data_IF_703149782283
#
_entry.id   IF_703149782283
#
_cell.length_a   1.000
_cell.length_b   1.000
_cell.length_c   1.000
_cell.angle_alpha   90.00
_cell.angle_beta   90.00
_cell.angle_gamma   90.00
#
_symmetry.space_group_name_H-M   'P 1'
#
loop_
_entity.id
_entity.type
_entity.pdbx_description
1 polymer ?
#
# COMPACT_ATOMS: atom_id res chain seq x y z
N UNK A 1 -1.04 -5.10 -4.92
CA UNK A 1 0.36 -4.18 -5.55
C UNK A 1 1.32 -5.66 -5.86
N UNK A 2 2.12 -5.79 -6.80
CA UNK A 2 2.74 -6.98 -7.37
C UNK A 2 4.48 -6.99 -6.50
N UNK A 3 5.28 -7.74 -6.67
CA UNK A 3 6.73 -8.12 -6.77
C UNK A 3 6.99 -7.18 -7.82
N UNK A 4 6.59 -7.11 -8.98
CA UNK A 4 7.05 -6.04 -10.50
C UNK A 4 6.57 -5.04 -10.04
N UNK A 5 5.71 -4.72 -9.22
CA UNK A 5 5.62 -3.32 -9.08
C UNK A 5 6.45 -2.36 -7.91
N UNK A 6 6.85 -3.13 -7.02
CA UNK A 6 8.24 -3.14 -6.15
C UNK A 6 9.43 -2.67 -6.93
N UNK A 7 9.88 -3.87 -8.04
CA UNK A 7 11.33 -3.56 -8.10
C UNK A 7 11.15 -2.04 -9.69
N UNK A 8 9.93 -1.89 -9.83
CA UNK A 8 9.67 -0.89 -10.87
C UNK A 8 10.01 0.81 -10.59
N UNK A 9 9.55 0.32 -8.62
CA UNK A 9 9.10 1.67 -8.53
C UNK A 9 7.70 2.36 -8.74
N UNK A 10 6.56 1.02 -8.82
CA UNK A 10 5.49 2.06 -9.41
C UNK A 10 4.51 2.80 -8.44
N UNK A 11 4.09 4.17 -9.03
CA UNK A 11 3.44 4.69 -8.52
C UNK A 11 2.26 4.30 -8.64
N UNK A 12 1.02 4.61 -7.99
CA UNK A 12 -0.73 3.75 -8.21
C UNK A 12 -1.30 4.14 -7.48
N UNK A 13 -2.63 4.64 -8.30
CA UNK A 13 -4.14 5.30 -7.37
C UNK A 13 -5.20 4.30 -7.46
N UNK A 14 -5.46 3.52 -6.22
CA UNK A 14 -6.63 2.87 -5.67
C UNK A 14 -7.44 3.47 -5.74
N UNK A 15 -8.90 2.45 -6.74
CA UNK A 15 -10.26 3.49 -6.38
C UNK A 15 -10.76 2.58 -5.55
N UNK A 16 -10.88 3.54 -4.29
CA UNK A 16 -11.69 3.15 -3.03
C UNK A 16 -13.39 3.19 -3.23
N UNK A 17 -13.49 1.87 -2.55
CA UNK A 17 -14.86 1.51 -2.41
C UNK A 17 -15.48 2.41 -0.61
N UNK A 18 -16.51 3.44 -1.09
CA UNK A 18 -16.59 3.83 0.12
C UNK A 18 -17.55 3.68 0.88
N UNK A 19 -18.66 2.90 1.58
CA UNK A 19 -19.76 2.33 1.91
C UNK A 19 -19.99 3.53 2.96
N UNK A 20 -21.60 4.64 2.99
CA UNK A 20 -22.06 5.70 3.48
C UNK A 20 -22.63 4.89 4.44
N UNK A 21 -23.32 6.07 5.50
CA UNK A 21 -24.87 5.40 6.61
C UNK A 21 -25.50 5.72 5.25
N UNK A 22 -26.35 4.94 5.11
CA UNK A 22 -27.58 4.33 3.91
C UNK A 22 -26.99 3.44 2.75
N UNK A 23 -26.41 2.65 2.95
CA UNK A 23 -25.66 1.55 2.04
C UNK A 23 -25.58 2.24 0.46
N UNK A 24 -25.29 3.46 0.60
CA UNK A 24 -24.66 4.29 -0.64
C UNK A 24 -23.30 4.16 -1.17
N UNK A 25 -23.11 3.23 -1.96
CA UNK A 25 -21.82 3.37 -2.24
C UNK A 25 -20.91 4.65 -3.08
N UNK A 26 -19.91 4.91 -2.35
CA UNK A 26 -19.24 6.18 -2.80
C UNK A 26 -17.60 5.78 -3.24
N UNK A 27 -17.06 6.86 -3.98
CA UNK A 27 -15.66 6.33 -4.38
C UNK A 27 -14.76 7.48 -4.14
N UNK A 28 -13.77 7.07 -3.66
CA UNK A 28 -12.44 7.96 -3.54
C UNK A 28 -11.65 7.32 -4.07
N UNK A 29 -10.13 8.00 -4.08
CA UNK A 29 -9.13 7.43 -4.97
C UNK A 29 -7.82 7.33 -3.49
N UNK A 30 -7.03 6.31 -3.12
CA UNK A 30 -6.07 6.35 -2.46
C UNK A 30 -4.55 5.99 -3.40
N UNK A 31 -3.75 7.26 -3.01
CA UNK A 31 -2.33 6.98 -3.58
C UNK A 31 -1.23 6.69 -2.63
N UNK A 32 -0.57 5.32 -3.10
CA UNK A 32 0.62 4.50 -2.93
C UNK A 32 1.36 4.60 -3.61
N UNK A 33 2.37 5.17 -3.28
CA UNK A 33 3.83 4.62 -4.17
C UNK A 33 4.76 3.33 -3.19
N UNK A 34 5.47 2.55 -4.23
CA UNK A 34 6.24 1.63 -3.76
C UNK A 34 7.80 2.28 -4.58
N UNK A 35 8.69 1.64 -3.63
CA UNK A 35 10.18 2.06 -4.32
C UNK A 35 11.50 0.90 -3.89
N UNK A 36 11.81 0.08 -4.51
CA UNK A 36 12.84 -0.59 -4.23
C UNK A 36 14.41 0.20 -3.45
N UNK A 37 14.76 -0.03 -2.41
CA UNK A 37 15.59 0.56 -1.73
C UNK A 37 17.17 -0.38 -1.84
N UNK A 38 18.11 -0.37 -1.75
CA UNK A 38 19.60 -0.74 -1.88
C UNK A 38 20.09 -0.97 -3.29
N UNK A 39 21.17 -1.91 -3.36
CA UNK A 39 22.02 -1.57 -4.38
C UNK A 39 21.47 -2.66 -5.40
N UNK A 40 20.83 -3.61 -5.17
CA UNK A 40 20.01 -4.69 -5.55
C UNK A 40 18.33 -3.81 -6.38
N UNK A 41 18.27 -2.85 -5.99
CA UNK A 41 17.25 -1.99 -6.49
C UNK A 41 17.15 -1.64 -8.53
N UNK A 42 18.02 -1.93 -8.78
CA UNK A 42 17.81 -1.32 -10.04
C UNK A 42 17.41 -2.31 -10.71
N UNK A 43 16.22 -1.76 -11.58
CA UNK A 43 15.43 -2.17 -12.34
C UNK A 43 15.81 -3.49 -13.20
N UNK A 44 15.21 -4.90 -12.68
CA UNK A 44 15.71 -5.96 -13.12
C UNK A 44 14.43 -6.07 -14.21
N UNK A 45 14.62 -6.93 -15.18
CA UNK A 45 13.79 -7.46 -16.33
C UNK A 45 12.69 -8.21 -15.34
N UNK A 46 13.69 -9.45 -15.28
CA UNK A 46 13.10 -10.91 -14.63
C UNK A 46 13.21 -10.72 -13.20
N UNK A 47 11.88 -10.86 -12.16
CA UNK A 47 12.04 -10.83 -10.65
C UNK A 47 12.50 -12.56 -10.29
N UNK A 48 13.17 -13.45 -11.05
CA UNK A 48 13.78 -14.75 -10.70
C UNK A 48 15.22 -14.43 -10.75
N UNK A 49 16.03 -13.31 -11.16
CA UNK A 49 17.44 -13.31 -10.38
C UNK A 49 17.62 -12.50 -9.19
N UNK A 50 16.37 -12.36 -8.27
CA UNK A 50 16.51 -11.99 -6.77
C UNK A 50 16.24 -13.81 -6.13
N UNK A 51 16.29 -14.43 -6.45
CA UNK A 51 16.11 -16.00 -6.48
C UNK A 51 17.55 -16.10 -5.16
N UNK A 52 17.34 -15.88 -3.69
CA UNK A 52 18.78 -16.14 -2.34
C UNK A 52 19.27 -14.82 -2.38
N UNK A 53 18.58 -13.78 -2.71
CA UNK A 53 19.02 -12.25 -2.56
C UNK A 53 18.11 -11.79 -1.53
N UNK A 54 18.42 -10.69 -0.15
CA UNK A 54 17.32 -9.99 0.05
C UNK A 54 17.11 -8.93 -1.17
N UNK A 55 15.71 -8.49 -0.27
CA UNK A 55 14.74 -7.33 -1.14
C UNK A 55 14.76 -6.36 0.15
N UNK A 56 15.08 -5.21 0.20
CA UNK A 56 14.19 -3.69 0.55
C UNK A 56 13.44 -3.47 0.00
N UNK A 57 12.65 -2.38 0.43
CA UNK A 57 11.85 -1.84 -0.63
C UNK A 57 10.89 -0.92 0.36
N UNK A 58 10.99 0.37 -0.17
CA UNK A 58 9.87 1.26 1.17
C UNK A 58 8.29 0.88 0.60
N UNK A 59 7.27 1.29 1.14
CA UNK A 59 5.87 1.72 0.63
C UNK A 59 5.77 2.98 0.98
N UNK A 60 4.83 4.14 0.38
CA UNK A 60 4.56 5.51 1.06
C UNK A 60 3.15 5.61 0.67
N UNK A 61 2.44 5.66 1.66
CA UNK A 61 0.59 6.40 1.47
C UNK A 61 1.14 7.76 1.67
N UNK A 62 0.58 7.93 0.52
CA UNK A 62 0.56 9.30 -0.15
C UNK A 62 -0.47 10.20 0.97
N UNK A 63 -1.68 9.82 0.26
CA UNK A 63 -3.21 10.36 0.59
C UNK A 63 -3.76 9.16 -0.11
N UNK A 64 -5.01 10.56 0.02
CA UNK A 64 -6.40 9.93 -0.52
C UNK A 64 -6.94 11.26 -1.09
N UNK A 65 -7.84 11.12 -2.03
CA UNK A 65 -8.30 12.38 -2.88
C UNK A 65 -9.82 11.89 -3.35
N UNK A 66 -10.84 12.82 -3.25
CA UNK A 66 -11.94 12.94 -3.37
C UNK A 66 -12.80 11.98 -2.06
N UNK A 67 -12.33 11.99 -0.72
CA UNK A 67 -13.00 11.40 0.09
C UNK A 67 -14.55 11.90 0.51
N UNK A 68 -15.40 11.70 0.25
CA UNK A 68 -16.88 11.50 0.37
C UNK A 68 -16.55 12.90 1.70
N UNK A 69 -17.50 13.39 1.54
CA UNK A 69 -17.73 14.84 3.05
C UNK A 69 -17.93 14.28 4.25
N UNK A 70 -18.86 13.03 4.22
CA UNK A 70 -19.68 12.57 5.01
C UNK A 70 -18.81 11.66 5.92
N UNK A 71 -17.53 11.09 5.09
CA UNK A 71 -16.07 10.64 5.85
C UNK A 71 -15.17 11.43 6.28
N UNK A 72 -15.18 13.11 6.38
CA UNK A 72 -13.81 13.77 5.96
C UNK A 72 -13.45 14.31 7.71
N UNK A 73 -14.13 14.38 8.36
CA UNK A 73 -13.90 14.40 9.59
C UNK A 73 -12.94 14.21 10.19
N UNK A 74 -12.95 12.49 10.35
CA UNK A 74 -11.70 11.98 10.47
C UNK A 74 -11.31 10.73 9.57
N UNK A 75 -10.24 10.77 9.18
CA UNK A 75 -9.83 9.39 7.97
C UNK A 75 -8.42 9.24 8.15
N UNK A 76 -8.38 7.90 8.04
CA UNK A 76 -7.11 7.33 8.09
C UNK A 76 -6.75 5.77 7.26
N UNK A 77 -5.65 5.76 6.97
CA UNK A 77 -5.80 4.50 6.29
C UNK A 77 -4.79 3.04 6.98
N UNK A 78 -5.33 1.61 7.57
CA UNK A 78 -4.91 0.57 7.45
C UNK A 78 -4.15 0.25 6.87
N UNK A 79 -2.76 -0.35 6.25
CA UNK A 79 -2.15 -0.80 6.02
C UNK A 79 -1.68 -1.99 6.95
N UNK A 80 -1.69 -3.17 5.32
CA UNK A 80 -1.62 -5.21 6.26
C UNK A 80 -0.68 -5.68 5.53
N UNK A 81 0.62 -6.20 5.49
CA UNK A 81 1.50 -7.19 4.92
C UNK A 81 0.46 -8.38 4.66
N UNK A 82 0.03 -9.16 3.89
CA UNK A 82 -0.53 -9.85 3.50
C UNK A 82 -0.02 -11.45 4.05
N UNK A 83 1.08 -11.55 4.36
CA UNK A 83 2.02 -12.71 4.22
C UNK A 83 2.82 -12.59 5.40
N UNK A 84 2.73 -11.55 6.54
CA UNK A 84 3.27 -11.29 7.53
C UNK A 84 3.31 -12.41 8.23
N UNK A 85 4.04 -13.07 8.90
CA UNK A 85 3.79 -14.13 9.93
C UNK A 85 3.49 -13.51 11.18
N UNK A 86 4.11 -12.39 11.40
CA UNK A 86 3.70 -11.38 12.66
C UNK A 86 2.37 -10.89 12.73
N UNK A 87 1.66 -10.63 11.39
CA UNK A 87 0.26 -9.90 11.59
C UNK A 87 0.68 -8.83 11.35
N UNK A 88 1.43 -8.12 11.23
CA UNK A 88 2.00 -6.48 11.43
C UNK A 88 1.27 -5.49 9.98
N UNK A 89 0.37 -4.79 11.23
CA UNK A 89 -0.53 -3.46 10.76
C UNK A 89 0.26 -2.66 10.85
N UNK A 90 -0.33 -1.26 9.98
CA UNK A 90 0.65 -0.15 10.83
C UNK A 90 -0.44 0.98 9.76
N UNK A 91 -1.01 2.20 11.14
CA UNK A 91 -1.75 3.23 10.74
C UNK A 91 -1.35 4.24 10.11
N UNK A 92 -1.78 4.73 9.61
CA UNK A 92 -1.65 6.83 9.40
C UNK A 92 -1.69 7.23 10.07
N UNK A 93 -1.49 8.59 10.83
CA UNK A 93 -1.92 9.56 11.20
C UNK A 93 -3.60 9.81 10.88
N UNK A 94 -4.59 10.04 11.79
CA UNK A 94 -5.49 10.26 11.62
C UNK A 94 -5.45 12.13 10.71
N UNK A 95 -6.22 11.71 9.84
CA UNK A 95 -6.12 13.70 9.16
C UNK A 95 -7.67 13.70 9.36
N UNK A 96 -7.97 15.47 9.39
CA UNK A 96 -9.33 15.72 9.99
C UNK A 96 -9.62 16.77 8.82
N UNK A 97 -11.10 17.00 8.98
CA UNK A 97 -11.69 17.85 8.24
C UNK A 97 -11.44 17.86 6.72
N UNK A 98 -11.43 17.49 5.87
CA UNK A 98 -10.53 16.91 4.79
C UNK A 98 -10.84 15.81 3.61
N UNK A 99 -11.13 16.00 2.04
CA UNK A 99 -11.51 15.35 1.46
C UNK A 99 -10.70 15.03 0.85
N UNK A 100 -9.14 15.31 1.21
CA UNK A 100 -7.89 15.19 0.22
C UNK A 100 -7.04 14.85 1.60
N UNK A 101 -6.66 14.36 2.21
CA UNK A 101 -6.04 13.66 3.40
C UNK A 101 -4.39 13.52 2.97
N UNK A 102 -3.70 13.92 3.50
CA UNK A 102 -1.99 13.60 2.95
C UNK A 102 -1.31 13.09 4.30
N UNK A 103 -0.84 11.86 4.41
CA UNK A 103 -0.80 11.26 5.42
C UNK A 103 1.13 11.10 5.39
N UNK A 104 1.31 10.92 4.06
CA UNK A 104 3.15 10.90 3.97
C UNK A 104 3.42 9.48 4.55
N UNK A 105 2.88 8.32 5.17
CA UNK A 105 2.95 7.48 5.94
C UNK A 105 4.70 6.98 4.65
N UNK A 106 5.64 6.62 5.49
CA UNK A 106 6.46 6.07 5.17
C UNK A 106 6.74 4.18 5.75
N UNK A 107 6.87 3.29 5.18
CA UNK A 107 7.08 2.00 5.81
C UNK A 107 8.18 1.78 5.18
N UNK A 108 9.10 0.52 5.41
CA UNK A 108 10.03 0.03 5.18
C UNK A 108 9.66 -1.46 5.23
N UNK A 109 9.80 -2.60 4.20
CA UNK A 109 9.81 -3.75 4.22
C UNK A 109 11.19 -4.41 3.71
N UNK A 110 11.65 -5.36 4.40
CA UNK A 110 12.61 -6.52 3.97
C UNK A 110 12.38 -8.22 3.58
N UNK A 111 12.30 -8.65 2.70
CA UNK A 111 11.85 -9.98 2.15
C UNK A 111 13.19 -10.34 2.25
N UNK A 112 13.64 -11.15 3.36
CA UNK A 112 14.92 -12.15 3.10
C UNK A 112 15.13 -13.26 2.49
N UNK A 113 16.19 -13.58 1.66
CA UNK A 113 16.67 -15.03 1.19
C UNK A 113 15.26 -15.28 0.26
N UNK A 114 14.90 -14.67 -0.83
CA UNK A 114 14.21 -14.69 -1.57
C UNK A 114 13.70 -15.79 -2.21
N UNK A 115 12.97 -17.06 -1.98
CA UNK A 115 12.70 -18.07 -2.90
C UNK A 115 12.39 -18.18 -4.25
N UNK A 116 12.22 -19.10 -4.88
CA UNK A 116 11.87 -19.37 -6.01
C UNK A 116 9.78 -19.15 -6.11
N UNK A 117 9.67 -19.57 -5.34
CA UNK A 117 8.27 -20.16 -4.36
C UNK A 117 7.57 -18.82 -4.03
N UNK A 118 8.11 -18.00 -3.53
CA UNK A 118 8.05 -16.50 -3.18
C UNK A 118 7.49 -15.56 -4.64
N UNK A 119 8.59 -15.59 -4.77
CA UNK A 119 8.63 -14.80 -6.30
C UNK A 119 7.75 -15.29 -7.07
N UNK A 120 7.14 -16.65 -7.18
CA UNK A 120 6.62 -16.79 -8.43
C UNK A 120 4.98 -16.45 -7.60
N UNK A 121 4.59 -16.71 -5.96
CA UNK A 121 3.73 -16.16 -5.45
C UNK A 121 3.22 -14.74 -5.53
N UNK A 122 4.42 -14.22 -5.44
CA UNK A 122 4.02 -12.36 -5.32
C UNK A 122 4.29 -11.61 -6.77
N UNK A 123 4.36 -12.67 -7.96
CA UNK A 123 4.25 -12.31 -9.46
C UNK A 123 2.97 -12.33 -9.39
N UNK A 124 1.90 -13.03 -8.52
CA UNK A 124 0.32 -12.71 -8.94
C UNK A 124 -0.08 -12.52 -8.52
N UNK A 125 -0.11 -12.57 -7.04
CA UNK A 125 -0.72 -12.54 -5.91
C UNK A 125 -0.35 -10.67 -5.10
N UNK A 126 -1.63 -9.91 -4.76
CA UNK A 126 -0.63 -8.60 -4.02
C UNK A 126 -0.11 -8.87 -2.58
N UNK A 127 0.71 -7.81 -2.54
CA UNK A 127 1.70 -8.07 -1.18
C UNK A 127 0.72 -7.25 -0.11
N UNK A 128 0.12 -6.26 -0.20
CA UNK A 128 -0.49 -5.44 0.49
C UNK A 128 -2.30 -5.38 0.70
N UNK A 129 -2.35 -5.21 1.59
CA UNK A 129 -4.21 -4.68 1.56
C UNK A 129 -4.02 -3.28 2.18
N UNK A 130 -5.14 -2.73 2.10
CA UNK A 130 -5.21 -1.39 2.53
C UNK A 130 -6.99 -1.09 2.75
N UNK A 131 -6.73 -0.75 3.89
CA UNK A 131 -8.48 -0.03 4.64
C UNK A 131 -8.38 1.12 4.41
N UNK A 132 -9.25 1.98 4.55
CA UNK A 132 -9.37 3.30 4.34
C UNK A 132 -10.73 3.30 5.25
N UNK A 133 -10.13 4.03 6.34
CA UNK A 133 -11.51 4.61 7.74
C UNK A 133 -11.93 5.90 7.48
N UNK A 134 -12.79 6.09 7.40
CA UNK A 134 -13.45 7.75 7.50
C UNK A 134 -14.79 7.79 8.22
N UNK A 135 -14.90 8.63 9.61
CA UNK A 135 -15.98 8.61 10.14
C UNK A 135 -16.43 10.35 10.29
N UNK A 136 -17.76 10.40 10.26
CA UNK A 136 -19.15 11.67 10.22
C UNK A 136 -18.80 12.01 11.83
N UNK A 137 -18.37 11.74 12.72
CA UNK A 137 -18.71 12.43 14.03
C UNK A 137 -17.64 12.48 14.78
#
# INVERSE_FOLDING_TARGET
MSLKSVLRGERRAFRLTLLGEGGRLTTGTLDVHLFPVGKNAVSREDPMELVGQNLKFCLVIVGANNIPSQFQRHTFVKLSLLFDQDDRCFTTRTAEDTTAPRWGLVKQFELLQLSREVIKHFSTHHLFSFEVFGFST
#
